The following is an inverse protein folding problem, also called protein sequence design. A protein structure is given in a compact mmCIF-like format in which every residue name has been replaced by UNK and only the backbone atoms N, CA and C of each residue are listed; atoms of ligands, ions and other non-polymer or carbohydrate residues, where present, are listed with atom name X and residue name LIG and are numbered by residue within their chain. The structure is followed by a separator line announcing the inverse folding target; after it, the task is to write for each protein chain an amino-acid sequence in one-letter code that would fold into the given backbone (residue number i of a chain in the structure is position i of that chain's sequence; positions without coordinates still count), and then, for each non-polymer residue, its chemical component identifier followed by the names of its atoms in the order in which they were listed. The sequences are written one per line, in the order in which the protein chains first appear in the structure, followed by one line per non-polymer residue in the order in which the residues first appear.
data_IF_901617592087
#
_entry.id   IF_901617592087
#
_cell.length_a   1.000
_cell.length_b   1.000
_cell.length_c   1.000
_cell.angle_alpha   90.00
_cell.angle_beta   90.00
_cell.angle_gamma   90.00
#
_symmetry.space_group_name_H-M   'P 1'
#
loop_
_entity.id
_entity.type
_entity.pdbx_description
1 polymer ?
#
# COMPACT_ATOMS: atom_id res chain seq x y z
N UNK A 1 16.01 -51.90 -3.98
CA UNK A 1 16.71 -50.55 -3.94
C UNK A 1 15.68 -49.30 -4.37
N UNK A 2 14.99 -49.51 -5.10
CA UNK A 2 13.70 -48.84 -5.76
C UNK A 2 13.13 -48.09 -4.82
N UNK A 3 12.31 -49.00 -3.93
CA UNK A 3 11.63 -48.33 -2.78
C UNK A 3 12.49 -47.68 -1.65
N UNK A 4 13.70 -48.06 -1.43
CA UNK A 4 14.07 -47.74 -0.77
C UNK A 4 14.98 -46.11 -1.32
N UNK A 5 15.32 -45.79 -2.48
CA UNK A 5 15.18 -44.84 -3.21
C UNK A 5 14.02 -43.48 -3.35
N UNK A 6 13.10 -44.40 -3.56
CA UNK A 6 11.77 -43.77 -3.49
C UNK A 6 11.65 -43.33 -2.02
N UNK A 7 11.87 -43.70 -0.58
CA UNK A 7 11.52 -43.01 0.62
C UNK A 7 12.72 -42.21 0.53
N UNK A 8 13.94 -42.42 0.32
CA UNK A 8 14.90 -41.41 0.34
C UNK A 8 14.24 -39.86 -0.37
N UNK A 9 13.43 -39.91 -1.45
CA UNK A 9 13.38 -39.00 -2.56
C UNK A 9 12.12 -38.06 -1.42
N UNK A 10 11.34 -38.72 -0.36
CA UNK A 10 10.10 -38.14 0.29
C UNK A 10 10.71 -38.00 1.47
N UNK A 11 11.77 -38.31 1.76
CA UNK A 11 12.82 -38.02 2.94
C UNK A 11 13.35 -36.29 3.07
N UNK A 12 13.52 -35.92 1.78
CA UNK A 12 13.56 -34.83 1.25
C UNK A 12 12.91 -33.80 1.11
N UNK A 13 12.05 -33.69 2.50
CA UNK A 13 11.09 -31.99 2.97
C UNK A 13 11.91 -30.83 2.73
N UNK A 14 11.68 -30.24 1.16
CA UNK A 14 12.18 -29.16 0.64
C UNK A 14 11.76 -28.02 1.88
N UNK A 15 12.36 -27.84 2.62
CA UNK A 15 12.71 -26.90 4.06
C UNK A 15 11.97 -25.42 2.58
N UNK A 16 10.64 -24.97 3.08
CA UNK A 16 10.26 -23.97 2.47
C UNK A 16 11.22 -22.57 2.83
N UNK A 17 12.48 -22.17 2.07
CA UNK A 17 13.04 -21.44 2.41
C UNK A 17 12.61 -19.96 2.20
N UNK A 18 11.96 -19.32 3.02
CA UNK A 18 11.21 -17.86 2.78
C UNK A 18 12.37 -16.69 2.55
N UNK A 19 12.43 -15.98 1.44
CA UNK A 19 13.01 -15.23 0.75
C UNK A 19 13.35 -13.72 1.50
N UNK A 20 12.22 -13.63 2.34
CA UNK A 20 12.50 -12.24 3.32
C UNK A 20 11.28 -12.55 3.97
N UNK A 21 11.77 -12.08 5.40
CA UNK A 21 10.67 -12.29 6.63
C UNK A 21 10.84 -10.92 7.50
N UNK A 22 9.70 -10.38 8.29
CA UNK A 22 9.53 -9.50 8.36
C UNK A 22 8.91 -9.55 10.12
N UNK A 23 9.88 -9.35 10.81
CA UNK A 23 9.67 -9.51 12.49
C UNK A 23 9.29 -8.47 12.85
N UNK A 24 7.90 -8.27 13.44
CA UNK A 24 7.39 -7.22 14.19
C UNK A 24 7.48 -7.55 15.75
N UNK A 25 7.92 -6.12 16.59
CA UNK A 25 8.41 -6.45 17.99
C UNK A 25 7.17 -5.92 18.79
N UNK A 26 6.61 -6.19 19.75
CA UNK A 26 5.49 -5.70 20.58
C UNK A 26 5.63 -4.43 20.89
N UNK A 27 5.06 -3.93 21.54
CA UNK A 27 4.04 -2.08 21.05
C UNK A 27 3.72 -2.60 22.19
N UNK A 28 3.70 -0.70 22.86
CA UNK A 28 3.06 -0.54 24.10
C UNK A 28 2.34 -0.42 24.21
N UNK A 29 1.07 -0.59 23.00
CA UNK A 29 -0.45 -0.05 23.33
C UNK A 29 -0.91 -0.89 22.41
N UNK A 30 -1.75 -2.16 22.57
CA UNK A 30 -2.38 -2.68 21.41
C UNK A 30 -3.79 -2.14 21.07
N UNK A 31 -4.23 -0.84 21.64
CA UNK A 31 -5.59 -0.75 21.20
C UNK A 31 -5.84 0.93 20.62
N UNK A 32 -7.05 0.97 20.08
CA UNK A 32 -6.27 2.54 19.09
C UNK A 32 -7.85 2.98 19.58
N UNK A 33 -8.23 4.17 20.92
CA UNK A 33 -8.81 4.75 21.15
C UNK A 33 -9.38 6.22 20.30
N UNK A 34 -8.58 6.31 20.16
CA UNK A 34 -8.70 8.01 19.34
C UNK A 34 -8.36 7.94 18.07
N UNK A 35 -8.83 8.83 16.66
CA UNK A 35 -8.42 8.60 15.36
C UNK A 35 -7.10 9.48 15.28
N UNK A 36 -6.80 10.42 16.06
CA UNK A 36 -5.50 10.87 15.53
C UNK A 36 -4.44 10.00 16.75
N UNK A 37 -4.71 8.88 16.78
CA UNK A 37 -3.77 7.75 17.79
C UNK A 37 -2.69 7.02 17.31
N UNK A 38 -1.48 7.53 17.35
CA UNK A 38 -0.48 6.94 16.39
C UNK A 38 -0.15 5.61 16.81
N UNK A 39 0.53 4.72 16.29
CA UNK A 39 1.15 3.63 17.12
C UNK A 39 2.80 3.31 16.29
N UNK A 40 3.30 3.19 17.29
CA UNK A 40 4.77 3.21 16.39
C UNK A 40 5.47 1.83 16.82
N UNK A 41 5.29 1.45 15.75
CA UNK A 41 6.08 -0.32 15.82
C UNK A 41 7.68 -1.12 15.33
N UNK A 42 8.24 -1.07 15.95
CA UNK A 42 9.75 -1.11 16.01
C UNK A 42 9.76 -2.90 15.05
N UNK A 43 10.43 -3.06 14.07
CA UNK A 43 10.41 -3.96 13.51
C UNK A 43 12.01 -4.90 12.76
N UNK A 44 12.08 -5.55 12.29
CA UNK A 44 13.76 -6.01 11.93
C UNK A 44 13.25 -6.70 10.41
N UNK A 45 14.16 -6.49 9.50
CA UNK A 45 13.55 -7.01 7.87
C UNK A 45 14.93 -8.04 8.03
N UNK A 46 14.64 -9.57 7.35
CA UNK A 46 15.28 -10.23 7.38
C UNK A 46 15.25 -10.96 6.03
N UNK A 47 15.68 -9.82 4.88
CA UNK A 47 16.49 -10.45 3.84
C UNK A 47 17.49 -10.91 2.55
N UNK A 48 17.52 -12.00 2.08
CA UNK A 48 18.93 -11.93 1.35
C UNK A 48 18.65 -11.21 0.19
N UNK A 49 18.79 -10.06 0.44
CA UNK A 49 19.46 -9.17 -0.71
C UNK A 49 20.70 -8.63 -0.85
N UNK A 50 21.35 -7.71 -2.03
CA UNK A 50 22.74 -6.99 -1.17
C UNK A 50 22.78 -5.90 -0.60
N UNK A 51 23.82 -5.58 0.26
CA UNK A 51 24.03 -4.31 0.96
C UNK A 51 23.57 -3.04 0.21
N UNK A 52 22.90 -2.26 0.61
CA UNK A 52 22.43 -0.83 -0.18
C UNK A 52 21.33 -1.09 -0.97
N UNK A 53 20.66 -2.19 -0.74
CA UNK A 53 19.22 -2.75 -1.96
C UNK A 53 18.09 -1.77 -0.33
N UNK A 54 17.06 -0.63 -1.61
CA UNK A 54 16.37 0.05 -0.78
C UNK A 54 14.69 -0.62 -0.79
N UNK A 55 14.40 -0.64 0.36
CA UNK A 55 12.69 -0.91 0.28
C UNK A 55 12.03 0.31 0.96
N UNK A 56 11.06 -0.38 0.31
CA UNK A 56 9.76 1.07 0.83
C UNK A 56 8.52 0.46 1.87
N UNK A 57 8.20 0.95 2.91
CA UNK A 57 7.41 -0.14 4.01
C UNK A 57 6.19 1.06 4.05
N UNK A 58 5.13 0.35 3.77
CA UNK A 58 3.70 0.73 4.25
C UNK A 58 3.59 -0.15 5.66
N UNK A 59 2.89 0.14 6.34
CA UNK A 59 1.57 -0.07 7.35
C UNK A 59 0.27 -0.18 7.18
N UNK A 60 0.07 -1.48 7.32
CA UNK A 60 -1.45 -1.89 6.68
C UNK A 60 -2.14 -2.60 8.17
N UNK A 61 -3.68 -2.22 8.16
CA UNK A 61 -4.61 -2.26 9.08
C UNK A 61 -5.68 -4.03 8.11
N UNK A 62 -6.10 -4.56 8.45
CA UNK A 62 -7.17 -5.37 7.90
C UNK A 62 -7.99 -5.85 8.86
N UNK A 63 -8.51 -6.70 8.45
CA UNK A 63 -10.01 -7.68 9.23
C UNK A 63 -9.32 -9.18 8.92
N UNK A 64 -9.41 -10.10 9.90
CA UNK A 64 -9.25 -11.24 9.58
C UNK A 64 -10.24 -11.98 8.55
N UNK A 65 -9.56 -12.90 7.33
CA UNK A 65 -10.21 -13.07 6.53
C UNK A 65 -10.48 -11.94 5.54
N UNK A 66 -9.91 -11.03 5.64
CA UNK A 66 -10.16 -9.74 4.04
C UNK A 66 -8.44 -9.75 3.48
N UNK A 67 -8.98 -8.97 1.98
CA UNK A 67 -7.45 -8.60 1.60
C UNK A 67 -7.48 -6.82 1.59
N UNK A 68 -8.60 -6.38 2.54
CA UNK A 68 -8.45 -4.71 2.26
C UNK A 68 -7.84 -4.59 3.32
N UNK A 69 -6.89 -3.51 2.50
CA UNK A 69 -5.63 -2.54 3.78
C UNK A 69 -5.91 -1.48 3.91
N UNK A 70 -6.08 -0.87 4.72
CA UNK A 70 -6.10 0.56 5.24
C UNK A 70 -5.11 1.12 6.56
N UNK A 71 -5.43 2.63 6.52
CA UNK A 71 -4.27 3.19 7.55
C UNK A 71 -3.22 4.12 6.78
N UNK A 72 -2.83 5.32 7.48
CA UNK A 72 -2.02 6.06 7.35
C UNK A 72 -0.41 5.29 7.53
N UNK A 73 0.62 5.53 6.99
CA UNK A 73 1.87 5.58 7.34
C UNK A 73 2.53 6.50 7.15
N UNK A 74 3.57 6.83 8.30
CA UNK A 74 4.35 8.34 8.37
C UNK A 74 5.60 7.92 7.64
N UNK A 75 6.31 8.82 6.71
CA UNK A 75 7.25 8.72 5.84
C UNK A 75 8.31 9.49 6.08
N UNK A 76 7.99 10.16 7.67
CA UNK A 76 9.13 11.07 7.95
C UNK A 76 8.77 12.66 8.21
N UNK A 77 8.03 12.63 6.90
CA UNK A 77 7.85 14.07 7.04
C UNK A 77 6.41 14.50 6.61
N UNK A 78 4.83 13.51 6.38
CA UNK A 78 3.71 13.86 6.61
C UNK A 78 3.22 11.90 6.32
N UNK A 79 1.61 12.31 7.47
CA UNK A 79 1.24 10.96 6.89
C UNK A 79 0.45 10.63 5.58
N UNK A 80 0.87 9.04 5.01
CA UNK A 80 0.32 8.86 3.30
C UNK A 80 -0.61 7.43 3.65
N UNK A 81 -1.56 7.80 2.86
CA UNK A 81 -2.23 6.24 3.10
C UNK A 81 -2.70 6.03 1.16
N UNK A 82 -1.75 6.71 0.19
CA UNK A 82 -1.96 6.11 -0.89
C UNK A 82 -2.30 7.23 -1.82
N UNK A 83 -1.89 6.78 -3.41
CA UNK A 83 -2.05 5.19 -3.82
C UNK A 83 -0.89 4.71 -3.75
N UNK A 84 -0.78 3.58 -3.64
CA UNK A 84 0.56 2.94 -3.44
C UNK A 84 1.08 2.48 -5.15
N UNK A 85 -0.06 1.96 -5.66
CA UNK A 85 0.46 1.21 -7.10
C UNK A 85 0.52 2.44 -8.13
N UNK A 86 0.52 3.25 -8.28
CA UNK A 86 -0.10 4.35 -9.09
C UNK A 86 1.22 5.45 -9.15
N UNK A 87 1.59 5.71 -10.18
CA UNK A 87 2.33 7.07 -10.32
C UNK A 87 3.34 7.35 -8.98
N UNK A 88 4.22 6.15 -8.78
CA UNK A 88 5.64 5.99 -8.05
C UNK A 88 4.96 6.05 -6.87
N UNK A 89 3.87 6.04 -5.85
CA UNK A 89 3.08 6.47 -4.61
C UNK A 89 4.00 5.71 -3.66
N UNK A 90 4.54 4.45 -4.02
CA UNK A 90 5.27 3.92 -3.14
C UNK A 90 6.49 4.29 -2.12
N UNK A 91 6.82 5.02 -3.24
CA UNK A 91 8.50 6.09 -3.55
C UNK A 91 7.86 6.96 -1.95
N UNK A 92 6.77 7.19 -1.74
CA UNK A 92 6.51 8.18 -0.34
C UNK A 92 6.65 7.64 1.10
N UNK A 93 6.62 6.27 0.79
CA UNK A 93 6.89 5.33 2.36
C UNK A 93 7.74 5.77 2.78
N UNK A 94 7.75 5.32 4.07
CA UNK A 94 9.45 4.98 4.77
C UNK A 94 10.35 4.12 3.98
N UNK A 95 11.63 4.48 3.94
CA UNK A 95 12.91 4.05 3.14
C UNK A 95 13.18 3.12 3.78
N UNK A 96 13.58 1.89 3.95
CA UNK A 96 14.71 1.21 4.69
C UNK A 96 15.78 0.61 3.97
N UNK A 97 17.22 0.54 3.89
CA UNK A 97 18.53 0.24 3.71
C UNK A 97 18.85 -0.77 3.55
N UNK A 98 18.98 -2.04 3.35
CA UNK A 98 19.27 -3.54 3.89
C UNK A 98 21.31 -3.06 3.96
N UNK A 99 21.74 -4.05 5.21
CA UNK A 99 22.63 -3.97 5.34
C UNK A 99 23.11 -5.62 5.83
N UNK A 100 23.98 -6.05 5.59
CA UNK A 100 24.47 -7.90 6.24
C UNK A 100 23.24 -8.43 6.46
N UNK A 101 22.16 -8.53 5.04
CA UNK A 101 21.03 -9.31 5.34
C UNK A 101 19.82 -9.07 6.01
N UNK A 102 19.78 -7.69 7.14
CA UNK A 102 18.87 -7.18 7.81
C UNK A 102 18.61 -5.81 7.96
N UNK A 103 17.61 -5.26 8.27
CA UNK A 103 17.60 -3.90 8.76
C UNK A 103 16.29 -3.53 9.55
N UNK A 104 16.84 -3.28 11.10
CA UNK A 104 15.90 -2.69 11.90
C UNK A 104 15.44 -0.93 11.65
N UNK A 105 14.56 -1.14 11.85
CA UNK A 105 13.25 0.16 11.76
C UNK A 105 12.42 0.27 12.71
N UNK A 106 11.85 1.45 12.54
CA UNK A 106 10.00 1.49 12.99
C UNK A 106 9.71 2.29 12.77
N UNK A 107 8.55 1.71 12.15
CA UNK A 107 7.05 2.60 11.56
C UNK A 107 5.72 2.93 12.13
N UNK A 108 5.48 4.46 11.57
CA UNK A 108 4.10 5.02 12.72
C UNK A 108 3.07 4.87 11.42
N UNK A 109 2.44 4.57 12.14
CA UNK A 109 1.24 4.19 11.62
C UNK A 109 -0.13 4.97 12.54
N UNK A 110 -1.29 5.35 11.39
CA UNK A 110 -2.60 5.43 12.50
C UNK A 110 -3.26 5.05 11.51
N UNK A 111 -4.59 5.08 12.05
CA UNK A 111 -5.86 4.37 11.38
C UNK A 111 -6.35 5.16 10.71
N UNK A 112 -7.32 4.75 9.56
CA UNK A 112 -7.90 5.93 8.67
C UNK A 112 -9.22 5.89 8.35
N UNK A 113 -10.08 6.30 9.82
CA UNK A 113 -11.18 6.62 10.18
C UNK A 113 -12.28 7.17 9.07
N UNK A 114 -11.88 7.59 7.74
CA UNK A 114 -12.97 7.38 6.41
C UNK A 114 -12.40 6.39 5.75
N UNK A 115 -11.43 5.59 5.39
CA UNK A 115 -11.76 4.71 4.87
C UNK A 115 -12.88 3.27 5.37
N UNK A 116 -13.64 2.86 4.61
CA UNK A 116 -14.65 1.86 4.86
C UNK A 116 -14.09 0.64 5.59
N UNK A 117 -12.94 0.33 5.26
CA UNK A 117 -11.97 -1.13 5.80
C UNK A 117 -11.71 -0.78 7.35
N UNK A 118 -11.42 0.27 7.89
CA UNK A 118 -11.09 0.64 9.58
C UNK A 118 -11.72 1.52 9.86
N UNK A 119 -13.25 2.18 9.56
CA UNK A 119 -14.39 2.96 9.93
C UNK A 119 -15.40 1.76 10.95
N UNK A 120 -14.88 0.93 11.16
CA UNK A 120 -15.88 -0.08 11.82
C UNK A 120 -14.99 -0.34 13.43
N UNK A 121 -15.45 -0.09 14.56
CA UNK A 121 -14.75 -0.99 15.86
C UNK A 121 -14.52 -2.45 15.55
N UNK A 122 -13.49 -2.63 15.85
CA UNK A 122 -13.36 -4.76 16.09
C UNK A 122 -12.13 -4.87 16.46
N UNK A 123 -11.49 -6.15 15.77
CA UNK A 123 -10.24 -6.67 15.94
C UNK A 123 -9.58 -6.31 14.82
N UNK A 124 -8.91 -6.15 14.47
CA UNK A 124 -7.46 -6.09 13.05
C UNK A 124 -6.04 -6.52 13.59
N UNK A 125 -5.61 -6.94 12.23
CA UNK A 125 -4.92 -7.35 12.49
C UNK A 125 -3.66 -6.18 11.91
N UNK A 126 -2.64 -5.76 12.12
CA UNK A 126 -1.74 -5.27 11.54
C UNK A 126 -0.26 -5.78 11.22
N UNK A 127 0.12 -5.51 9.93
CA UNK A 127 1.21 -5.87 9.18
C UNK A 127 1.88 -4.83 8.95
N UNK A 128 3.26 -5.07 8.19
CA UNK A 128 3.68 -4.44 7.16
C UNK A 128 4.25 -5.07 5.38
N UNK A 129 4.02 -4.17 4.66
CA UNK A 129 4.10 -4.44 3.18
C UNK A 129 5.35 -4.07 2.94
N UNK A 130 6.46 -4.44 2.50
CA UNK A 130 7.36 -4.24 1.22
C UNK A 130 6.97 -3.99 -0.07
N UNK A 131 7.41 -2.66 -0.41
CA UNK A 131 7.63 -2.48 -2.18
C UNK A 131 9.10 -2.12 -2.31
N UNK A 132 9.66 -3.15 -3.52
CA UNK A 132 10.93 -2.56 -4.06
C UNK A 132 10.84 -1.45 -5.06
N UNK A 133 12.67 -0.82 -5.31
CA UNK A 133 12.21 0.16 -6.04
C UNK A 133 11.75 0.28 -7.22
N UNK A 134 10.94 -0.97 -7.91
CA UNK A 134 10.44 -0.93 -9.32
C UNK A 134 8.93 -0.84 -8.99
N UNK A 135 8.74 -1.43 -7.41
CA UNK A 135 7.25 -0.68 -7.05
C UNK A 135 6.36 -2.47 -6.60
N UNK A 136 7.04 -3.26 -6.93
CA UNK A 136 6.32 -4.77 -6.71
C UNK A 136 6.41 -4.68 -4.86
N UNK A 137 5.24 -5.18 -4.90
CA UNK A 137 4.50 -5.06 -3.46
C UNK A 137 5.15 -6.92 -2.90
N UNK A 138 6.10 -7.41 -1.91
CA UNK A 138 6.10 -9.09 -1.50
C UNK A 138 5.15 -8.98 -0.36
N UNK A 139 4.12 -10.19 -0.22
CA UNK A 139 3.15 -10.82 1.08
C UNK A 139 4.57 -11.46 1.65
N UNK A 140 5.52 -10.72 2.49
CA UNK A 140 7.07 -11.40 3.48
C UNK A 140 5.99 -11.97 4.27
N UNK A 141 7.11 -13.01 4.83
CA UNK A 141 6.19 -13.52 5.76
C UNK A 141 6.36 -12.96 7.33
N UNK A 142 5.19 -13.10 8.00
CA UNK A 142 5.48 -12.33 9.24
C UNK A 142 4.08 -12.53 10.29
N UNK A 143 4.20 -12.72 11.22
CA UNK A 143 3.04 -12.45 12.47
C UNK A 143 2.58 -11.48 12.25
N UNK A 144 1.52 -11.25 12.19
CA UNK A 144 0.70 -10.19 12.37
C UNK A 144 0.30 -9.96 13.43
N UNK A 145 0.75 -8.45 13.88
CA UNK A 145 -0.33 -8.44 15.52
C UNK A 145 -1.81 -7.79 15.59
N UNK A 146 -1.84 -8.08 16.64
CA UNK A 146 -3.22 -7.67 16.82
C UNK A 146 -3.83 -6.27 17.43
N UNK A 147 -4.64 -5.85 16.90
CA UNK A 147 -4.96 -4.83 17.39
C UNK A 147 -6.46 -3.94 17.73
N UNK A 148 -6.78 -3.84 18.83
CA UNK A 148 -8.46 -3.45 18.89
C UNK A 148 -8.53 -2.28 18.65
N UNK A 149 -9.45 -1.71 17.77
CA UNK A 149 -9.61 -0.20 17.43
C UNK A 149 -11.24 0.02 18.05
N UNK A 150 -11.17 1.10 18.71
CA UNK A 150 -12.21 1.45 19.62
C UNK A 150 -12.68 2.66 19.46
N UNK A 151 -12.94 2.91 18.44
CA UNK A 151 -12.92 4.65 17.56
C UNK A 151 -14.60 4.94 18.35
N UNK A 152 -14.83 6.26 18.59
CA UNK A 152 -16.06 6.48 19.43
C UNK A 152 -16.77 6.54 18.18
N UNK A 153 -17.99 6.22 17.99
CA UNK A 153 -18.97 6.11 17.52
C UNK A 153 -19.36 7.45 17.29
N UNK A 154 -19.80 8.00 16.25
CA UNK A 154 -20.24 9.31 16.14
C UNK A 154 -21.65 9.36 16.34
N UNK A 155 -21.71 10.43 17.08
CA UNK A 155 -23.01 10.51 18.09
C UNK A 155 -23.86 10.94 16.91
N UNK A 156 -25.20 9.99 16.53
CA UNK A 156 -26.00 10.34 15.82
C UNK A 156 -26.30 11.86 15.83
N UNK A 157 -26.54 12.81 15.01
CA UNK A 157 -26.39 13.88 14.39
C UNK A 157 -28.39 13.64 14.82
N UNK A 158 -28.87 14.79 15.26
CA UNK A 158 -30.38 14.51 16.07
C UNK A 158 -30.67 15.29 14.05
N UNK A 159 -31.33 14.57 14.07
CA UNK A 159 -32.43 14.85 12.23
C UNK A 159 -32.82 16.34 12.83
N UNK A 160 -32.51 17.13 11.84
CA UNK A 160 -32.79 18.79 12.01
C UNK A 160 -34.82 18.59 12.62
N UNK A 161 -34.78 19.12 13.91
CA UNK A 161 -36.19 19.45 14.18
C UNK A 161 -36.98 20.17 13.34
N UNK A 162 -38.10 19.71 12.75
CA UNK A 162 -39.10 20.43 11.84
C UNK A 162 -38.76 21.23 12.31
N UNK A 163 -38.53 22.50 11.46
CA UNK A 163 -38.75 23.73 11.36
C UNK A 163 -40.11 24.15 11.48
N UNK A 164 -40.79 24.62 12.21
CA UNK A 164 -42.00 24.51 12.73
C UNK A 164 -42.12 25.43 11.55
N UNK A 165 -43.67 25.50 10.55
CA UNK A 165 -44.11 25.91 9.83
C UNK A 165 -44.06 27.22 9.58
N UNK A 166 -43.87 28.67 8.90
CA UNK A 166 -43.73 29.86 9.49
C UNK A 166 -45.31 30.30 9.72
N UNK A 167 -45.91 30.18 10.85
CA UNK A 167 -47.22 31.22 11.11
C UNK A 167 -47.52 31.91 10.18
N UNK A 168 -48.73 32.12 9.71
CA UNK A 168 -48.74 32.98 8.47
C UNK A 168 -49.07 34.52 9.64
N UNK A 169 -48.07 34.84 9.19
CA UNK A 169 -48.06 36.59 9.93
C UNK A 169 -49.21 36.89 9.40
N UNK A 170 -50.29 37.42 9.91
CA UNK A 170 -51.42 38.41 9.09
C UNK A 170 -50.94 39.79 8.71
N UNK A 171 -50.24 40.11 7.36
CA UNK A 171 -49.71 41.38 7.11
C UNK A 171 -51.04 42.36 7.11
N UNK A 172 -50.60 43.15 8.28
CA UNK A 172 -51.61 44.35 7.96
C UNK A 172 -51.02 44.86 6.48
N UNK A 173 -51.63 45.87 5.68
CA UNK A 173 -51.77 46.38 4.66
C UNK A 173 -50.34 47.78 4.91
N UNK A 174 -49.17 47.77 4.81
CA UNK A 174 -48.29 48.64 4.70
C UNK A 174 -48.72 49.34 3.56
N UNK A 175 -48.59 50.45 4.02
CA UNK A 175 -48.74 52.19 3.35
C UNK A 175 -47.75 52.53 1.95
N UNK A 176 -48.38 52.55 0.83
CA UNK A 176 -47.18 52.62 -0.32
C UNK A 176 -46.14 53.36 0.12
N UNK A 177 -45.02 53.04 0.45
CA UNK A 177 -43.45 53.62 0.37
C UNK A 177 -43.16 54.03 -1.83
N UNK A 178 -42.89 55.26 -1.54
CA UNK A 178 -42.66 55.87 -2.59
C UNK A 178 -41.39 55.78 -2.94
N UNK A 179 -40.57 54.40 -4.23
CA UNK A 179 -39.72 53.98 -4.58
C UNK A 179 -39.47 55.38 -5.25
N UNK A 180 -37.94 55.21 -4.72
CA UNK A 180 -37.06 56.77 -5.35
C UNK A 180 -36.18 55.77 -6.37
N UNK A 181 -36.16 56.59 -7.49
CA UNK A 181 -34.97 55.54 -8.71
C UNK A 181 -33.47 55.50 -8.42
N UNK A 182 -33.21 54.53 -8.74
CA UNK A 182 -31.61 53.99 -8.42
C UNK A 182 -30.77 54.94 -9.32
N UNK A 183 -29.82 55.15 -8.78
CA UNK A 183 -28.88 55.93 -8.90
C UNK A 183 -27.70 54.52 -9.24
N UNK A 184 -27.49 54.59 -10.45
CA UNK A 184 -26.18 53.93 -11.41
C UNK A 184 -25.31 54.10 -10.63
N UNK A 185 -24.51 53.46 -10.01
CA UNK A 185 -23.01 53.47 -9.58
C UNK A 185 -22.19 52.90 -10.06
N UNK A 186 -21.49 53.48 -11.03
CA UNK A 186 -20.00 52.67 -12.08
C UNK A 186 -18.99 52.40 -11.08
N UNK A 187 -19.49 50.61 -11.22
CA UNK A 187 -17.87 50.39 -10.26
C UNK A 187 -16.77 50.43 -11.59
N UNK A 188 -15.49 51.28 -10.88
CA UNK A 188 -14.89 50.69 -11.72
C UNK A 188 -13.83 49.30 -11.84
N UNK A 189 -13.36 49.07 -12.96
CA UNK A 189 -12.57 48.27 -12.87
C UNK A 189 -11.00 48.20 -12.61
N UNK A 190 -10.40 47.47 -11.55
CA UNK A 190 -9.31 47.83 -11.03
C UNK A 190 -8.71 46.85 -11.75
N UNK A 191 -7.97 47.20 -13.07
CA UNK A 191 -6.57 46.61 -13.89
C UNK A 191 -5.65 45.98 -12.98
N UNK A 192 -5.09 45.02 -12.45
CA UNK A 192 -3.91 44.69 -11.62
C UNK A 192 -3.25 44.36 -12.50
N UNK A 193 -2.28 45.12 -12.22
CA UNK A 193 -0.82 45.06 -13.49
C UNK A 193 0.21 44.04 -12.08
N UNK A 194 0.41 42.94 -13.37
CA UNK A 194 1.49 42.06 -12.78
C UNK A 194 2.96 42.25 -12.95
N UNK A 195 3.43 42.68 -11.16
CA UNK A 195 5.11 42.83 -10.77
C UNK A 195 5.65 42.03 -11.16
N UNK A 196 6.38 41.47 -12.31
CA UNK A 196 7.57 40.55 -12.57
C UNK A 196 8.24 41.38 -11.98
N UNK A 197 8.91 40.90 -10.64
CA UNK A 197 10.23 41.13 -10.21
C UNK A 197 11.23 39.64 -9.93
N UNK A 198 12.05 39.33 -11.21
CA UNK A 198 12.86 38.67 -10.85
C UNK A 198 14.16 38.05 -10.19
N UNK A 199 14.26 37.54 -9.26
CA UNK A 199 15.31 37.39 -8.41
C UNK A 199 16.59 37.05 -9.09
N UNK A 200 17.40 38.18 -8.92
CA UNK A 200 18.76 38.04 -9.77
C UNK A 200 19.90 37.34 -8.52
N UNK A 201 20.43 35.81 -8.47
CA UNK A 201 21.29 35.42 -8.16
C UNK A 201 22.14 36.29 -8.60
N UNK A 202 23.25 36.38 -7.93
CA UNK A 202 24.76 36.26 -8.01
C UNK A 202 25.49 35.03 -8.73
N UNK A 203 25.99 34.54 -9.38
CA UNK A 203 27.24 34.32 -10.36
C UNK A 203 28.54 33.73 -9.11
N UNK A 204 28.86 32.58 -9.06
CA UNK A 204 29.45 31.22 -8.62
C UNK A 204 30.07 31.07 -9.34
N UNK A 205 31.17 31.25 -10.43
CA UNK A 205 31.98 30.63 -11.23
C UNK A 205 32.79 28.91 -10.41
N UNK A 206 32.38 28.01 -10.91
CA UNK A 206 33.40 27.11 -10.73
C UNK A 206 32.84 25.43 -11.73
N UNK A 207 34.26 25.47 -13.23
CA UNK A 207 33.88 24.74 -14.14
C UNK A 207 33.46 23.44 -13.49
N UNK A 208 33.29 22.52 -14.34
CA UNK A 208 32.98 20.80 -14.50
C UNK A 208 32.03 20.45 -15.22
N UNK A 209 32.40 20.45 -16.78
CA UNK A 209 31.98 19.64 -18.08
C UNK A 209 31.89 17.92 -17.64
N UNK A 210 31.22 17.31 -18.22
CA UNK A 210 30.57 16.55 -19.30
C UNK A 210 29.12 15.91 -19.37
N UNK A 211 27.99 15.92 -19.67
CA UNK A 211 27.58 15.47 -20.93
C UNK A 211 27.29 14.06 -21.87
N UNK A 212 26.41 13.68 -21.64
CA UNK A 212 25.97 12.77 -22.73
C UNK A 212 24.73 11.92 -22.41
N UNK A 213 23.43 11.70 -22.61
CA UNK A 213 23.39 12.39 -24.25
C UNK A 213 21.38 11.18 -24.37
N UNK A 214 20.64 12.05 -25.04
CA UNK A 214 19.29 11.85 -25.73
C UNK A 214 18.59 10.47 -25.16
N UNK A 215 17.21 10.21 -25.26
CA UNK A 215 16.22 9.12 -25.94
C UNK A 215 14.62 9.20 -25.23
N UNK A 216 14.07 10.32 -25.65
CA UNK A 216 12.90 9.51 -27.07
C UNK A 216 11.90 9.91 -25.93
N UNK A 217 10.88 10.62 -26.32
CA UNK A 217 9.26 10.58 -25.85
C UNK A 217 8.12 9.85 -26.86
N UNK A 218 7.69 8.60 -26.23
CA UNK A 218 5.91 8.73 -27.08
C UNK A 218 4.76 8.94 -25.86
N UNK A 219 3.67 9.46 -26.73
CA UNK A 219 2.95 9.52 -25.68
C UNK A 219 1.53 8.60 -25.71
N UNK A 220 1.40 7.90 -24.90
CA UNK A 220 -0.48 6.86 -25.43
C UNK A 220 -0.86 7.48 -23.83
N UNK A 221 -2.09 8.01 -23.80
CA UNK A 221 -3.73 7.59 -23.39
C UNK A 221 -4.09 6.87 -22.28
N UNK A 222 -4.77 8.03 -21.34
CA UNK A 222 -5.86 7.83 -20.22
C UNK A 222 -6.73 6.47 -20.62
N UNK A 223 -7.09 5.85 -19.49
CA UNK A 223 -7.94 5.14 -19.01
C UNK A 223 -8.52 3.87 -18.61
N UNK A 224 -8.96 3.53 -17.47
CA UNK A 224 -9.70 2.42 -17.04
C UNK A 224 -8.84 1.31 -16.62
N UNK A 225 -8.75 0.46 -15.03
CA UNK A 225 -10.38 0.56 -14.10
C UNK A 225 -9.65 -0.85 -13.41
N UNK A 226 -10.07 -0.85 -12.28
CA UNK A 226 -10.59 -1.71 -11.01
C UNK A 226 -9.36 -2.85 -10.91
N UNK A 227 -8.79 -3.52 -9.94
CA UNK A 227 -8.16 -4.93 -9.84
C UNK A 227 -9.06 -5.99 -9.86
N UNK A 228 -7.97 -6.91 -10.29
CA UNK A 228 -7.59 -8.45 -9.08
C UNK A 228 -6.30 -8.70 -9.26
N UNK A 229 -5.65 -8.46 -8.17
CA UNK A 229 -4.25 -9.20 -8.37
C UNK A 229 -4.70 -10.55 -8.08
N UNK A 230 -4.72 -11.03 -9.02
CA UNK A 230 -4.62 -12.33 -9.18
C UNK A 230 -3.11 -13.44 -8.36
N UNK A 231 -3.12 -13.75 -7.76
CA UNK A 231 -1.93 -14.08 -6.95
C UNK A 231 -1.60 -15.35 -7.94
N UNK A 232 -0.68 -15.01 -8.62
CA UNK A 232 0.14 -15.63 -9.85
C UNK A 232 0.48 -17.14 -8.91
N UNK A 233 -0.18 -18.04 -9.45
CA UNK A 233 -0.47 -19.23 -9.67
C UNK A 233 1.18 -19.23 -9.76
N UNK A 234 2.01 -19.49 -9.48
CA UNK A 234 3.72 -19.57 -10.28
C UNK A 234 3.70 -21.33 -10.90
N UNK A 235 3.63 -21.06 -12.30
CA UNK A 235 3.40 -22.37 -13.32
C UNK A 235 4.30 -23.61 -12.82
N UNK A 236 3.73 -24.28 -11.56
CA UNK A 236 4.69 -25.23 -10.84
C UNK A 236 4.44 -26.83 -11.77
N UNK A 237 3.32 -26.62 -13.21
CA UNK A 237 3.27 -27.95 -14.13
C UNK A 237 4.85 -28.25 -14.57
N UNK A 238 5.52 -27.22 -14.95
CA UNK A 238 7.06 -27.36 -15.29
C UNK A 238 7.91 -28.19 -14.57
N UNK A 239 7.67 -28.46 -13.09
CA UNK A 239 8.27 -29.21 -12.10
C UNK A 239 7.95 -30.93 -12.51
N UNK A 240 7.18 -30.85 -12.61
CA UNK A 240 6.47 -32.22 -12.62
C UNK A 240 6.75 -33.21 -13.59
N UNK A 241 7.25 -32.99 -14.89
CA UNK A 241 7.41 -33.33 -16.42
C UNK A 241 8.92 -34.40 -16.06
N UNK A 242 10.00 -34.16 -15.75
CA UNK A 242 11.57 -34.40 -15.51
C UNK A 242 10.48 -35.81 -14.76
N UNK A 243 10.12 -35.77 -12.92
CA UNK A 243 9.04 -36.67 -12.71
C UNK A 243 8.91 -37.90 -12.99
N UNK A 244 8.28 -37.44 -13.92
CA UNK A 244 7.07 -38.55 -14.70
C UNK A 244 8.06 -39.16 -15.41
N UNK A 245 8.99 -38.41 -16.34
CA UNK A 245 9.66 -39.37 -17.14
C UNK A 245 10.80 -40.66 -16.57
N UNK A 246 11.25 -40.36 -15.31
CA UNK A 246 11.92 -40.80 -14.60
C UNK A 246 11.10 -42.32 -14.66
N UNK A 247 10.32 -42.46 -13.65
CA UNK A 247 9.18 -43.19 -13.31
C UNK A 247 8.88 -44.44 -14.79
N UNK A 248 8.34 -43.28 -15.74
CA UNK A 248 8.01 -44.24 -16.99
C UNK A 248 9.28 -44.99 -17.47
N UNK A 249 10.76 -44.39 -17.43
CA UNK A 249 12.01 -44.91 -17.87
C UNK A 249 12.69 -45.88 -17.10
N UNK A 250 11.83 -46.04 -15.65
CA UNK A 250 12.54 -47.38 -14.80
C UNK A 250 11.70 -48.35 -15.04
N UNK A 251 9.93 -48.17 -15.12
CA UNK A 251 9.25 -49.18 -15.69
C UNK A 251 9.49 -49.81 -16.97
N UNK A 252 10.30 -48.82 -18.04
CA UNK A 252 10.35 -49.49 -19.08
C UNK A 252 11.40 -50.62 -19.23
N UNK A 253 12.51 -49.81 -18.61
CA UNK A 253 13.90 -50.72 -18.44
C UNK A 253 13.46 -51.88 -17.32
N UNK A 254 12.90 -52.35 -16.58
CA UNK A 254 12.09 -53.32 -15.59
C UNK A 254 11.76 -54.20 -17.00
N UNK A 255 10.72 -53.97 -17.29
CA UNK A 255 9.74 -55.00 -18.52
C UNK A 255 10.90 -55.16 -19.68
N UNK A 256 11.79 -54.63 -20.01
CA UNK A 256 12.57 -55.11 -20.82
C UNK A 256 13.53 -56.47 -20.32
N UNK A 257 14.15 -56.00 -19.25
CA UNK A 257 14.83 -57.20 -18.32
C UNK A 257 14.05 -58.73 -18.03
N UNK A 258 13.03 -58.45 -17.65
CA UNK A 258 11.68 -59.86 -17.37
C UNK A 258 11.95 -60.42 -19.12
N UNK A 259 11.19 -59.70 -19.99
CA UNK A 259 10.97 -60.14 -21.53
C UNK A 259 12.47 -61.06 -21.84
N UNK A 260 13.66 -60.42 -21.42
CA UNK A 260 14.78 -61.28 -22.05
C UNK A 260 15.26 -62.63 -20.68
N UNK A 261 13.93 -62.81 -19.75
CA UNK A 261 14.42 -63.79 -18.56
C UNK A 261 13.67 -64.73 -18.89
N UNK A 262 12.89 -64.74 -19.93
CA UNK A 262 11.79 -65.76 -20.77
C UNK A 262 10.64 -65.74 -19.76
N UNK A 263 10.17 -64.96 -18.63
CA UNK A 263 9.26 -64.98 -17.69
C UNK A 263 7.97 -64.08 -18.67
#
# INVERSE_FOLDING_TARGET
MVIVLFLLFFMFRFSTVSAAEIILSDIDTAEITKVEQELTVPLELKINSSDGTVYYLRGAFFKEGTSQYCGYTWNGSEWYNGPFTSGDGWKKLLTVTIASDSAKTEIKVKVDSNDSHCREPGDYLFKVLRYTEAGNSSGDDQTPLKIRIALPSPTPTTAPSATNAPVKSQTVPAKPKITLLPTHTLFATAIIKAVSSSPKIPIASSLGFISSDSGEVSPVNEASVAGITEKSQGNIANLFIPGIFLIFLSAFLSFNKLRKQGV
#
